data_IF_249277830778
#
_entry.id   IF_249277830778
#
_cell.length_a   1.000
_cell.length_b   1.000
_cell.length_c   1.000
_cell.angle_alpha   90.00
_cell.angle_beta   90.00
_cell.angle_gamma   90.00
#
_symmetry.space_group_name_H-M   'P 1'
#
loop_
_entity.id
_entity.type
_entity.pdbx_description
1 polymer ?
#
# COMPACT_ATOMS: atom_id res chain seq x y z
N UNK A 1 -2.00 26.65 -25.42
CA UNK A 1 -1.63 27.43 -24.50
C UNK A 1 -1.26 25.86 -23.72
N UNK A 2 -0.30 26.10 -23.43
CA UNK A 2 0.85 24.57 -22.77
C UNK A 2 0.41 25.37 -21.20
N UNK A 3 -0.31 24.50 -19.94
CA UNK A 3 -0.64 24.52 -18.88
C UNK A 3 0.45 23.95 -18.37
N UNK A 4 0.98 24.31 -17.31
CA UNK A 4 2.71 23.87 -16.76
C UNK A 4 2.10 23.86 -15.00
N UNK A 5 2.54 22.73 -14.27
CA UNK A 5 2.22 22.76 -13.08
C UNK A 5 2.46 24.12 -12.55
N UNK A 6 3.50 24.71 -12.85
CA UNK A 6 4.37 25.85 -12.20
C UNK A 6 3.20 27.14 -11.93
N UNK A 7 2.30 27.02 -12.63
CA UNK A 7 1.06 28.02 -12.89
C UNK A 7 -0.04 27.51 -11.64
N UNK A 8 -0.10 26.62 -10.99
CA UNK A 8 -0.92 26.88 -10.18
C UNK A 8 0.10 26.37 -8.80
N UNK A 9 1.00 25.99 -8.65
CA UNK A 9 2.19 25.68 -7.37
C UNK A 9 3.46 26.43 -8.24
N UNK A 10 3.98 27.02 -7.44
CA UNK A 10 4.89 27.74 -7.54
C UNK A 10 6.47 26.84 -7.76
N UNK A 11 6.99 27.08 -9.08
CA UNK A 11 8.35 25.97 -9.02
C UNK A 11 9.44 25.48 -7.83
N UNK A 12 9.32 26.50 -7.06
CA UNK A 12 10.40 25.87 -5.79
C UNK A 12 9.73 25.26 -4.64
N UNK A 13 8.07 25.16 -4.82
CA UNK A 13 7.07 24.15 -3.85
C UNK A 13 7.25 22.70 -4.43
N UNK A 14 7.50 22.65 -5.80
CA UNK A 14 7.55 21.03 -6.05
C UNK A 14 8.86 20.28 -5.45
N UNK A 15 9.12 19.53 -4.65
CA UNK A 15 10.04 18.69 -4.68
C UNK A 15 10.32 17.73 -5.44
N UNK A 16 9.33 17.25 -5.81
CA UNK A 16 9.38 15.72 -6.46
C UNK A 16 8.50 15.50 -7.31
N UNK A 17 8.75 15.11 -8.47
CA UNK A 17 7.15 14.50 -9.46
C UNK A 17 7.87 12.63 -9.71
N UNK A 18 6.39 11.63 -9.17
CA UNK A 18 7.26 10.71 -9.16
C UNK A 18 5.84 9.62 -9.49
N UNK A 19 6.53 8.79 -11.36
CA UNK A 19 5.07 8.24 -11.67
C UNK A 19 5.05 7.00 -11.00
N UNK A 20 3.82 6.41 -10.80
CA UNK A 20 3.88 5.08 -10.05
C UNK A 20 2.87 4.57 -10.23
N UNK A 21 2.76 3.10 -10.92
CA UNK A 21 1.83 2.32 -11.62
C UNK A 21 1.09 3.25 -12.85
N UNK A 22 1.50 3.84 -13.73
CA UNK A 22 0.62 5.07 -14.45
C UNK A 22 -0.45 5.78 -13.38
N UNK A 23 0.32 6.23 -12.22
CA UNK A 23 -0.77 7.63 -11.69
C UNK A 23 0.74 8.29 -11.12
N UNK A 24 1.11 9.86 -11.10
CA UNK A 24 1.52 10.55 -10.90
C UNK A 24 1.67 11.31 -9.49
N UNK A 25 2.47 11.58 -8.53
CA UNK A 25 2.75 11.38 -7.67
C UNK A 25 3.56 12.91 -7.10
N UNK A 26 2.88 14.28 -6.81
CA UNK A 26 3.51 15.46 -6.94
C UNK A 26 3.71 15.88 -5.42
N UNK A 27 4.84 15.77 -5.14
CA UNK A 27 5.54 16.27 -3.63
C UNK A 27 5.45 17.61 -3.37
N UNK A 28 4.41 18.32 -2.60
CA UNK A 28 4.98 20.02 -2.46
C UNK A 28 5.90 19.81 -0.79
N UNK A 29 5.99 20.65 -0.67
CA UNK A 29 7.38 21.25 0.42
C UNK A 29 6.08 22.22 1.20
N UNK A 30 5.09 22.22 1.15
CA UNK A 30 4.07 22.56 2.04
C UNK A 30 2.82 22.25 1.96
N UNK A 31 1.38 22.14 2.76
CA UNK A 31 0.09 21.46 2.97
C UNK A 31 -0.71 22.56 2.11
N UNK A 32 -0.26 24.01 2.01
CA UNK A 32 -1.25 24.71 2.01
C UNK A 32 -1.02 24.99 -0.16
N UNK A 33 0.49 24.70 -0.38
CA UNK A 33 -0.06 24.67 -2.14
C UNK A 33 -0.61 23.14 -2.20
N UNK A 34 -0.63 21.93 -2.00
CA UNK A 34 -1.45 20.94 -2.00
C UNK A 34 -2.71 21.17 -2.16
N UNK A 35 -3.33 21.86 -0.95
CA UNK A 35 -4.96 22.70 -0.52
C UNK A 35 -4.99 23.12 -2.93
N UNK A 36 -3.84 24.27 -2.78
CA UNK A 36 -4.41 24.87 -3.48
C UNK A 36 -4.57 24.80 -5.06
N UNK A 37 -3.29 23.24 -5.25
CA UNK A 37 -3.53 22.22 -6.45
C UNK A 37 -4.63 21.67 -6.16
N UNK A 38 -5.22 20.57 -5.00
CA UNK A 38 -6.80 20.48 -5.24
C UNK A 38 -7.43 21.28 -5.95
N UNK A 39 -8.24 22.29 -5.14
CA UNK A 39 -8.78 23.10 -5.09
C UNK A 39 -8.29 23.75 -6.71
N UNK A 40 -7.78 24.35 -6.87
CA UNK A 40 -7.53 24.89 -8.73
C UNK A 40 -7.80 23.63 -9.99
N UNK A 41 -7.33 22.32 -9.68
CA UNK A 41 -6.98 21.67 -10.32
C UNK A 41 -5.61 21.22 -11.05
N UNK A 42 -5.69 20.86 -12.02
CA UNK A 42 -4.39 21.03 -12.76
C UNK A 42 -4.95 20.69 -14.62
N UNK A 43 -4.99 21.58 -15.54
CA UNK A 43 -5.14 21.00 -16.89
C UNK A 43 -3.75 21.30 -17.59
N UNK A 44 -3.79 19.38 -18.15
CA UNK A 44 -2.41 19.53 -18.94
C UNK A 44 -2.83 19.42 -20.79
N UNK A 45 -2.13 19.90 -21.66
CA UNK A 45 -2.26 20.05 -22.82
C UNK A 45 -4.12 20.44 -22.81
N UNK A 46 -5.17 21.33 -22.25
CA UNK A 46 -6.17 21.34 -22.40
C UNK A 46 -6.80 20.41 -21.87
N UNK A 47 -6.52 19.25 -21.16
CA UNK A 47 -7.50 18.73 -20.43
C UNK A 47 -7.22 19.22 -18.86
N UNK A 48 -8.44 19.14 -18.42
CA UNK A 48 -8.32 18.94 -16.89
C UNK A 48 -8.42 17.95 -16.12
N UNK A 49 -7.15 17.91 -15.51
CA UNK A 49 -7.26 16.63 -14.90
C UNK A 49 -7.47 16.66 -13.28
N UNK A 50 -8.15 15.52 -13.01
CA UNK A 50 -8.27 15.46 -11.34
C UNK A 50 -7.19 15.14 -10.14
N UNK A 51 -6.97 15.77 -9.36
CA UNK A 51 -6.21 15.56 -8.29
C UNK A 51 -6.84 15.13 -7.20
N UNK A 52 -5.47 14.35 -6.99
CA UNK A 52 -6.76 13.04 -5.38
C UNK A 52 -5.21 13.72 -4.71
N UNK A 53 -6.29 13.54 -3.10
CA UNK A 53 -5.81 13.36 -2.31
C UNK A 53 -4.70 12.16 -1.76
N UNK A 54 -5.29 10.77 -2.03
CA UNK A 54 -4.62 9.78 -1.57
C UNK A 54 -4.81 8.98 -3.08
N UNK A 55 -4.28 8.24 -3.16
CA UNK A 55 -4.17 7.03 -4.13
C UNK A 55 -5.37 6.78 -5.00
N UNK A 56 -5.92 7.11 -5.68
CA UNK A 56 -7.39 6.96 -6.33
C UNK A 56 -7.58 5.44 -6.31
N UNK A 57 -6.19 4.87 -6.88
CA UNK A 57 -6.61 2.77 -6.92
C UNK A 57 -6.61 2.67 -5.29
N UNK A 58 -6.57 3.24 -4.26
CA UNK A 58 -6.03 2.35 -2.98
C UNK A 58 -7.82 2.34 -2.36
N UNK A 59 -8.86 3.08 -2.79
CA UNK A 59 -10.60 3.12 -3.07
C UNK A 59 -10.87 1.13 -3.01
N UNK A 60 -10.39 0.47 -3.71
CA UNK A 60 -10.73 -0.74 -4.24
C UNK A 60 -10.76 -1.67 -2.91
N UNK A 61 -9.38 -1.54 -2.46
CA UNK A 61 -8.66 -1.90 -1.09
C UNK A 61 -8.56 -1.44 0.55
N UNK A 62 -9.67 -0.55 0.30
CA UNK A 62 -10.12 0.40 1.88
C UNK A 62 -11.11 0.46 1.88
N UNK A 63 -11.99 -0.71 1.11
CA UNK A 63 -13.41 -0.31 1.28
C UNK A 63 -13.87 -1.10 3.19
N UNK A 64 -14.70 -0.16 3.84
CA UNK A 64 -15.21 -0.45 4.84
C UNK A 64 -14.76 -2.04 5.28
N UNK A 65 -14.74 -3.48 4.37
CA UNK A 65 -14.98 -4.55 5.03
C UNK A 65 -13.55 -5.15 4.09
N UNK A 66 -11.89 -4.81 4.19
CA UNK A 66 -11.18 -5.14 4.04
C UNK A 66 -9.94 -4.95 5.22
N UNK A 67 -8.94 -6.08 5.45
CA UNK A 67 -8.30 -6.24 6.49
C UNK A 67 -6.89 -6.09 5.77
N UNK A 68 -5.65 -5.66 6.04
CA UNK A 68 -3.92 -6.00 5.81
C UNK A 68 -4.00 -6.94 7.01
N UNK A 69 -3.02 -8.27 6.26
CA UNK A 69 -2.61 -9.15 7.00
C UNK A 69 -0.93 -8.76 6.61
N UNK A 70 0.06 -9.01 7.62
CA UNK A 70 1.36 -9.17 7.61
C UNK A 70 1.72 -10.51 7.70
N UNK A 71 2.76 -11.40 6.65
CA UNK A 71 2.89 -12.40 6.80
C UNK A 71 4.55 -12.47 7.41
N UNK A 72 5.14 -12.55 8.27
CA UNK A 72 6.68 -12.89 8.66
C UNK A 72 7.55 -13.56 8.97
N UNK A 73 8.86 -13.71 8.81
CA UNK A 73 9.44 -14.76 9.09
C UNK A 73 9.39 -15.45 7.88
N UNK A 74 9.19 -15.60 6.75
CA UNK A 74 8.91 -16.51 5.49
C UNK A 74 10.33 -15.90 4.73
N UNK A 75 11.21 -16.86 4.15
CA UNK A 75 12.61 -15.98 2.99
C UNK A 75 11.78 -15.46 2.40
N UNK A 76 12.80 -15.10 1.50
CA UNK A 76 12.13 -14.08 0.57
C UNK A 76 12.30 -15.55 -1.11
N UNK A 77 12.78 -16.61 -1.07
CA UNK A 77 13.05 -17.68 -1.86
C UNK A 77 11.64 -18.70 -1.66
N UNK A 78 10.95 -18.24 -0.66
CA UNK A 78 9.16 -19.38 -0.88
C UNK A 78 8.60 -18.47 -1.42
N UNK A 79 8.12 -19.60 -1.83
CA UNK A 79 6.81 -19.09 -2.81
C UNK A 79 6.05 -18.65 -2.46
N UNK A 80 5.00 -17.64 -2.92
CA UNK A 80 3.61 -17.33 -2.33
C UNK A 80 2.66 -17.48 -2.43
N UNK A 81 2.63 -18.87 -3.05
CA UNK A 81 1.30 -19.93 -3.28
C UNK A 81 1.14 -20.49 -2.18
N UNK A 82 2.11 -21.07 -1.45
CA UNK A 82 2.11 -21.63 -0.29
C UNK A 82 1.27 -20.92 0.99
N UNK A 83 1.49 -19.68 0.91
CA UNK A 83 0.95 -18.58 1.50
C UNK A 83 -0.88 -18.21 0.85
N UNK A 84 -0.88 -18.45 -0.42
CA UNK A 84 -2.19 -18.04 -0.55
C UNK A 84 -2.81 -19.54 -0.36
N UNK A 85 -2.60 -21.01 -0.22
CA UNK A 85 -3.17 -21.67 0.17
C UNK A 85 -3.87 -21.70 1.26
N UNK A 86 -2.95 -21.40 2.62
CA UNK A 86 -3.46 -21.25 4.08
C UNK A 86 -4.64 -20.49 4.23
N UNK A 87 -4.23 -19.07 3.48
CA UNK A 87 -5.47 -18.27 3.85
C UNK A 87 -6.89 -18.79 3.35
N UNK A 88 -6.78 -19.74 2.01
CA UNK A 88 -7.95 -20.15 1.42
C UNK A 88 -8.43 -21.46 2.22
N UNK A 89 -7.65 -22.10 2.90
CA UNK A 89 -7.96 -23.22 3.86
C UNK A 89 -8.69 -22.26 5.16
N UNK A 90 -8.22 -20.88 5.69
CA UNK A 90 -9.28 -19.92 6.76
C UNK A 90 -10.66 -19.68 6.04
N UNK A 91 -10.40 -20.09 4.47
CA UNK A 91 -11.64 -19.46 3.88
C UNK A 91 -11.67 -18.05 3.99
N UNK A 92 -10.70 -17.70 4.12
CA UNK A 92 -10.04 -16.24 3.93
C UNK A 92 -10.17 -15.49 2.23
N UNK A 93 -10.82 -14.59 1.95
CA UNK A 93 -11.14 -14.33 1.09
C UNK A 93 -9.58 -13.21 0.26
N UNK A 94 -8.90 -13.42 -0.28
CA UNK A 94 -7.67 -12.30 -0.55
C UNK A 94 -8.19 -11.58 -2.21
N UNK A 95 -8.00 -10.11 -1.58
CA UNK A 95 -8.23 -9.36 -2.92
C UNK A 95 -6.72 -8.75 -3.21
N UNK A 96 -5.74 -8.73 -2.82
CA UNK A 96 -4.52 -8.74 -3.62
C UNK A 96 -3.26 -8.97 -2.41
N UNK A 97 -2.26 -9.34 -3.36
CA UNK A 97 -0.83 -9.82 -2.03
C UNK A 97 0.42 -8.98 -2.85
N UNK A 98 1.21 -8.86 -1.90
CA UNK A 98 2.61 -8.36 -2.58
C UNK A 98 4.00 -8.45 -1.42
N UNK A 99 4.71 -8.70 -2.00
CA UNK A 99 6.58 -8.63 -1.36
C UNK A 99 6.49 -7.17 -0.36
N UNK A 100 6.97 -7.33 0.66
CA UNK A 100 7.26 -5.82 1.09
C UNK A 100 8.41 -5.20 1.00
N UNK A 101 8.90 -4.16 0.53
CA UNK A 101 10.01 -3.85 0.18
C UNK A 101 11.20 -3.09 1.24
N UNK A 102 12.14 -3.48 1.24
CA UNK A 102 13.39 -3.24 2.34
C UNK A 102 12.64 -1.05 2.35
N UNK A 103 12.84 -0.67 3.71
CA UNK A 103 13.13 0.27 3.84
C UNK A 103 14.46 0.70 4.30
N UNK A 104 15.00 2.21 4.01
CA UNK A 104 16.32 2.58 4.54
C UNK A 104 16.06 4.42 4.66
N UNK A 105 16.29 4.28 6.04
CA UNK A 105 16.07 5.73 6.41
C UNK A 105 14.63 5.94 5.86
N UNK A 106 13.85 5.61 5.79
CA UNK A 106 12.37 5.23 5.85
C UNK A 106 11.99 5.65 4.61
N UNK A 107 12.67 5.15 3.52
CA UNK A 107 12.58 5.53 2.15
C UNK A 107 12.79 3.83 1.14
N UNK A 108 11.66 3.68 0.99
CA UNK A 108 11.54 2.77 0.30
C UNK A 108 12.28 2.40 -0.84
N UNK A 109 13.13 1.23 -0.91
CA UNK A 109 14.11 0.89 -1.55
C UNK A 109 13.48 -0.58 -3.04
N UNK A 110 13.92 -0.77 -3.86
CA UNK A 110 13.87 -1.68 -5.03
C UNK A 110 13.95 -3.14 -4.47
N UNK A 111 14.83 -3.67 -3.26
CA UNK A 111 15.14 -4.86 -2.75
C UNK A 111 13.54 -5.46 -1.96
N UNK A 112 13.18 -6.00 -2.16
CA UNK A 112 12.13 -6.86 -1.40
C UNK A 112 12.65 -7.73 0.01
N UNK A 113 11.90 -7.76 0.77
CA UNK A 113 12.15 -8.93 1.79
C UNK A 113 11.13 -10.01 1.54
N UNK A 114 11.73 -11.04 2.41
CA UNK A 114 11.04 -11.99 3.13
C UNK A 114 9.36 -11.65 3.31
N UNK A 115 8.85 -10.68 3.84
CA UNK A 115 7.71 -10.70 4.17
C UNK A 115 6.53 -10.15 3.09
N UNK A 116 5.52 -10.77 3.66
CA UNK A 116 4.09 -10.39 2.49
C UNK A 116 3.11 -9.82 3.13
N UNK A 117 2.63 -9.13 2.59
CA UNK A 117 1.39 -7.76 2.90
C UNK A 117 0.18 -8.55 2.07
N UNK A 118 -0.84 -8.89 2.83
CA UNK A 118 -2.11 -9.83 2.28
C UNK A 118 -2.66 -8.57 2.83
N UNK A 119 -4.21 -8.56 1.60
CA UNK A 119 -4.96 -7.26 1.83
C UNK A 119 -6.19 -8.80 1.37
N UNK A 120 -7.05 -8.81 2.38
CA UNK A 120 -8.06 -9.54 1.85
C UNK A 120 -9.62 -8.91 2.56
N UNK A 121 -11.26 -9.44 2.41
CA UNK A 121 -12.08 -9.38 3.38
C UNK A 121 -11.92 -9.29 4.51
N UNK A 122 -12.81 -8.51 5.62
CA UNK A 122 -12.49 -8.94 6.90
C UNK A 122 -13.04 -10.05 7.35
N UNK A 123 -12.49 -10.87 8.48
CA UNK A 123 -13.10 -12.83 8.99
C UNK A 123 -13.19 -12.35 10.46
N UNK A 124 -13.66 -12.85 10.50
CA UNK A 124 -14.76 -12.90 11.78
C UNK A 124 -13.63 -13.55 13.12
N UNK A 125 -13.14 -14.62 12.57
CA UNK A 125 -12.34 -14.89 13.57
C UNK A 125 -10.70 -14.63 13.27
N UNK A 126 -10.26 -13.99 13.95
CA UNK A 126 -8.99 -13.95 14.10
C UNK A 126 -7.92 -14.99 13.55
N UNK A 127 -6.76 -14.53 12.64
CA UNK A 127 -5.84 -15.50 12.70
C UNK A 127 -5.11 -16.05 13.45
N UNK A 128 -4.76 -17.03 14.14
CA UNK A 128 -3.36 -17.99 15.37
C UNK A 128 -2.05 -16.51 14.68
N UNK A 129 -1.49 -16.54 15.76
CA UNK A 129 -0.22 -14.98 15.75
C UNK A 129 0.69 -16.10 15.06
N UNK A 130 1.19 -17.70 15.35
CA UNK A 130 1.90 -18.26 14.37
C UNK A 130 1.16 -19.35 13.83
N UNK A 131 1.81 -19.15 12.34
CA UNK A 131 1.00 -20.15 11.24
C UNK A 131 1.98 -20.88 10.42
N UNK A 132 1.87 -22.45 10.32
CA UNK A 132 2.65 -22.80 9.59
C UNK A 132 2.79 -22.79 8.02
N UNK A 133 3.50 -22.54 7.31
CA UNK A 133 3.49 -22.35 6.04
C UNK A 133 4.53 -23.07 5.14
N UNK A 134 4.12 -24.07 5.07
CA UNK A 134 5.27 -24.83 4.13
C UNK A 134 6.09 -25.76 5.29
N UNK A 135 6.81 -25.78 5.36
CA UNK A 135 8.01 -25.67 6.15
C UNK A 135 8.73 -24.65 7.44
N UNK A 136 7.63 -23.64 6.95
CA UNK A 136 8.44 -22.39 7.90
C UNK A 136 7.44 -21.98 9.30
N UNK A 137 7.63 -21.28 10.25
CA UNK A 137 6.67 -20.52 10.74
C UNK A 137 6.88 -19.46 10.47
N UNK A 138 4.93 -18.89 10.68
CA UNK A 138 5.40 -17.46 9.89
C UNK A 138 4.58 -16.75 10.64
N UNK A 139 4.97 -15.74 11.18
CA UNK A 139 4.52 -14.49 12.67
C UNK A 139 3.58 -13.85 11.50
N UNK A 140 1.85 -13.98 11.89
CA UNK A 140 0.74 -13.57 11.17
C UNK A 140 0.66 -11.99 12.32
N UNK A 141 0.16 -11.09 11.39
CA UNK A 141 -0.06 -9.68 12.07
C UNK A 141 -0.88 -8.62 11.17
N UNK A 142 -2.51 -9.17 12.29
CA UNK A 142 -3.16 -8.01 11.33
C UNK A 142 -4.24 -7.31 12.33
N UNK A 143 -5.10 -6.67 12.75
CA UNK A 143 -5.83 -5.61 12.63
C UNK A 143 -6.99 -6.83 13.66
N UNK A 144 -7.25 -6.58 14.91
CA UNK A 144 -7.95 -7.29 16.14
C UNK A 144 -7.81 -8.85 16.04
N UNK A 145 -6.13 -9.03 15.99
CA UNK A 145 -5.53 -10.19 16.73
C UNK A 145 -5.64 -9.71 18.08
N UNK A 146 -5.97 -11.05 19.36
CA UNK A 146 -5.71 -10.73 21.13
C UNK A 146 -4.40 -11.10 20.73
N UNK A 147 -4.30 -9.91 21.83
CA UNK A 147 -3.34 -9.80 22.93
C UNK A 147 -2.43 -11.16 23.09
N UNK A 148 -3.12 -12.13 23.79
CA UNK A 148 -2.91 -13.04 24.64
C UNK A 148 -1.65 -14.19 23.91
N UNK A 149 -2.12 -14.15 22.83
CA UNK A 149 -1.16 -15.15 21.98
C UNK A 149 0.38 -14.48 21.53
N UNK A 150 0.73 -14.21 22.69
CA UNK A 150 2.16 -13.93 23.16
C UNK A 150 2.77 -14.87 24.07
N UNK A 151 3.10 -16.30 23.30
CA UNK A 151 3.78 -17.02 24.17
C UNK A 151 5.13 -17.29 23.29
#
# INVERSE_FOLDING_TARGET
MFYNLSQVVKKHAIRGLQRVKGLWRIYLDRESYRETLISKGLSIRGQSMTIYTRNPRFTEYDKEDSIRVRVKDIPLSADDGEILYVFERYNIKILSHYRERLRYKDLNTNCQTGDRIIICLKFENPLPRFLKIGKYSANIIHYGQPRNNQK
#
